data_IF_431385067001
#
_entry.id   IF_431385067001
#
_cell.length_a   1.000
_cell.length_b   1.000
_cell.length_c   1.000
_cell.angle_alpha   90.00
_cell.angle_beta   90.00
_cell.angle_gamma   90.00
#
_symmetry.space_group_name_H-M   'P 1'
#
loop_
_entity.id
_entity.type
_entity.pdbx_description
1 polymer ?
#
# COMPACT_ATOMS: atom_id res chain seq x y z
N UNK A 1 -16.27 8.44 27.18
CA UNK A 1 -16.99 7.22 26.29
C UNK A 1 -16.54 8.00 25.16
N UNK A 2 -17.06 9.41 24.38
CA UNK A 2 -16.65 10.35 23.27
C UNK A 2 -15.28 10.12 22.37
N UNK A 3 -14.47 10.37 23.51
CA UNK A 3 -13.18 10.00 22.38
C UNK A 3 -12.84 8.45 21.81
N UNK A 4 -13.44 7.73 22.67
CA UNK A 4 -12.99 6.23 22.10
C UNK A 4 -13.58 5.68 20.66
N UNK A 5 -14.80 6.71 20.93
CA UNK A 5 -15.87 6.73 18.95
C UNK A 5 -14.82 7.49 18.40
N UNK A 6 -14.24 8.62 18.37
CA UNK A 6 -13.19 9.28 17.69
C UNK A 6 -11.96 8.30 16.83
N UNK A 7 -11.75 7.30 17.60
CA UNK A 7 -10.47 6.28 17.60
C UNK A 7 -10.54 5.84 16.10
N UNK A 8 -11.82 5.09 15.37
CA UNK A 8 -11.73 4.64 13.80
C UNK A 8 -11.62 6.36 13.14
N UNK A 9 -11.78 6.88 13.22
CA UNK A 9 -11.80 8.54 12.29
C UNK A 9 -10.55 8.87 12.41
N UNK A 10 -9.40 8.53 14.26
CA UNK A 10 -8.34 9.15 14.19
C UNK A 10 -7.62 8.04 13.24
N UNK A 11 -7.21 6.96 13.38
CA UNK A 11 -6.61 6.21 12.66
C UNK A 11 -6.79 6.06 11.13
N UNK A 12 -8.48 6.13 10.29
CA UNK A 12 -8.60 6.43 8.72
C UNK A 12 -7.44 7.99 8.79
N UNK A 13 -8.26 9.35 9.32
CA UNK A 13 -7.61 10.19 8.81
C UNK A 13 -6.30 10.20 8.90
N UNK A 14 -5.67 9.73 9.89
CA UNK A 14 -4.13 9.59 9.90
C UNK A 14 -3.46 8.66 9.02
N UNK A 15 -3.96 7.30 8.40
CA UNK A 15 -3.65 6.37 7.43
C UNK A 15 -3.75 7.63 6.53
N UNK A 16 -5.20 8.27 5.76
CA UNK A 16 -4.67 8.75 4.56
C UNK A 16 -3.53 9.54 4.34
N UNK A 17 -3.57 10.57 5.42
CA UNK A 17 -2.69 11.70 5.75
C UNK A 17 -1.06 11.35 5.57
N UNK A 18 -1.01 10.19 5.84
CA UNK A 18 0.46 9.48 5.94
C UNK A 18 0.43 9.01 4.31
N UNK A 19 -0.82 8.15 4.00
CA UNK A 19 -0.76 7.50 2.80
C UNK A 19 -0.10 8.59 1.54
N UNK A 20 -0.95 9.70 1.96
CA UNK A 20 -0.62 10.96 0.91
C UNK A 20 0.39 11.54 0.61
N UNK A 21 1.40 11.29 1.88
CA UNK A 21 2.61 12.18 2.04
C UNK A 21 3.61 10.99 1.49
N UNK A 22 3.39 9.63 1.67
CA UNK A 22 4.29 8.52 0.94
C UNK A 22 4.34 8.26 -0.20
N UNK A 23 2.83 8.99 -0.94
CA UNK A 23 2.89 8.93 -2.06
C UNK A 23 2.88 10.17 -3.05
N UNK A 24 3.59 10.84 -2.43
CA UNK A 24 3.90 12.11 -3.14
C UNK A 24 2.61 12.87 -3.79
N UNK A 25 1.90 12.87 -3.09
CA UNK A 25 0.50 13.49 -3.94
C UNK A 25 -0.08 12.49 -5.11
N UNK A 26 0.64 11.52 -5.45
CA UNK A 26 0.28 10.40 -6.64
C UNK A 26 -0.88 10.00 -6.10
N UNK A 27 -2.21 10.18 -6.95
CA UNK A 27 -3.20 9.46 -7.01
C UNK A 27 -3.66 8.24 -7.94
N UNK A 28 -3.30 7.29 -8.29
CA UNK A 28 -3.84 6.46 -9.44
C UNK A 28 -5.01 5.93 -9.49
N UNK A 29 -5.38 6.41 -10.93
CA UNK A 29 -6.98 6.20 -10.88
C UNK A 29 -6.96 4.91 -11.41
N UNK A 30 -7.42 3.99 -10.48
CA UNK A 30 -7.33 2.56 -11.28
C UNK A 30 -8.85 2.64 -10.97
N UNK A 31 -9.66 1.67 -12.31
CA UNK A 31 -11.13 1.48 -12.31
C UNK A 31 -10.84 -0.05 -11.59
N UNK A 32 -11.03 -0.73 -10.58
CA UNK A 32 -10.55 -2.12 -10.06
C UNK A 32 -11.68 -2.57 -11.11
N UNK A 33 -12.85 -2.11 -11.12
CA UNK A 33 -13.81 -2.95 -12.20
C UNK A 33 -13.33 -3.51 -13.35
N UNK A 34 -11.87 -3.10 -14.38
CA UNK A 34 -11.70 -3.31 -15.45
C UNK A 34 -10.26 -4.45 -14.91
N UNK A 35 -9.89 -4.38 -13.80
CA UNK A 35 -8.62 -5.21 -13.71
C UNK A 35 -8.90 -6.66 -13.22
N UNK A 36 -8.11 -7.33 -14.68
CA UNK A 36 -8.29 -8.86 -14.64
C UNK A 36 -7.05 -9.46 -13.54
N UNK A 37 -7.85 -10.13 -12.78
CA UNK A 37 -7.25 -10.93 -12.09
C UNK A 37 -7.43 -12.30 -12.41
N UNK A 38 -6.72 -13.64 -12.08
CA UNK A 38 -6.76 -14.84 -12.99
C UNK A 38 -6.63 -15.85 -11.61
N UNK A 39 -7.32 -15.86 -10.46
CA UNK A 39 -7.32 -15.69 -9.43
C UNK A 39 -6.92 -17.86 -9.72
N UNK A 40 -7.03 -18.26 -10.31
CA UNK A 40 -7.01 -20.00 -10.52
C UNK A 40 -5.56 -20.08 -11.15
N UNK A 41 -4.61 -18.89 -11.74
CA UNK A 41 -3.37 -19.08 -11.60
C UNK A 41 -2.71 -19.26 -10.77
N UNK A 42 -1.39 -20.23 -10.51
CA UNK A 42 -0.63 -20.33 -9.60
C UNK A 42 0.84 -20.64 -10.31
N UNK A 43 1.03 -19.54 -11.45
CA UNK A 43 2.86 -19.41 -11.84
C UNK A 43 3.03 -18.85 -10.98
N UNK A 44 3.98 -18.82 -10.73
CA UNK A 44 5.49 -18.48 -9.62
C UNK A 44 5.34 -17.10 -10.28
N UNK A 45 5.36 -15.50 -9.37
CA UNK A 45 5.06 -14.03 -9.97
C UNK A 45 3.83 -13.90 -10.60
N UNK A 46 2.85 -14.55 -10.57
CA UNK A 46 1.90 -13.90 -10.94
C UNK A 46 0.98 -13.06 -9.76
N UNK A 47 1.19 -11.84 -10.32
CA UNK A 47 -0.47 -11.25 -9.76
C UNK A 47 -0.96 -10.13 -10.50
N UNK A 48 -2.00 -9.56 -10.26
CA UNK A 48 -2.70 -8.52 -11.17
C UNK A 48 -2.02 -7.26 -11.82
N UNK A 49 -1.14 -6.73 -10.99
CA UNK A 49 -0.30 -5.82 -11.25
C UNK A 49 0.77 -6.07 -12.03
N UNK A 50 0.72 -7.23 -12.40
CA UNK A 50 1.61 -8.02 -13.58
C UNK A 50 1.00 -8.66 -14.71
N UNK A 51 -0.33 -8.69 -14.80
CA UNK A 51 -0.97 -9.00 -15.92
C UNK A 51 -1.25 -7.97 -16.72
N UNK A 52 -0.49 -8.19 -18.20
CA UNK A 52 -0.55 -7.51 -19.15
C UNK A 52 -1.66 -6.44 -19.89
N UNK A 53 -3.01 -7.06 -19.55
CA UNK A 53 -4.15 -6.38 -19.23
C UNK A 53 -4.35 -5.32 -19.08
N UNK A 54 -3.88 -5.32 -16.98
CA UNK A 54 -3.81 -4.34 -16.74
C UNK A 54 -3.01 -2.95 -16.69
N UNK A 55 -1.81 -2.64 -17.63
CA UNK A 55 -1.14 -1.59 -17.61
C UNK A 55 -0.31 -1.77 -16.44
N UNK A 56 -0.28 -1.84 -14.87
CA UNK A 56 -0.18 -1.35 -14.21
C UNK A 56 1.31 -1.95 -13.70
N UNK A 57 2.05 -2.83 -14.09
CA UNK A 57 3.09 -3.28 -14.20
C UNK A 57 4.87 -2.05 -13.57
N UNK A 58 4.19 -0.65 -14.84
CA UNK A 58 5.04 0.34 -14.62
C UNK A 58 4.35 1.56 -13.66
N UNK A 59 3.46 1.06 -13.62
CA UNK A 59 2.89 2.42 -12.46
C UNK A 59 3.57 2.98 -11.49
N UNK A 60 4.11 1.80 -10.54
CA UNK A 60 4.84 2.35 -9.74
C UNK A 60 6.03 3.56 -9.85
N UNK A 61 6.49 3.50 -11.42
CA UNK A 61 7.59 4.01 -11.66
C UNK A 61 7.69 5.55 -11.76
N UNK A 62 6.04 6.13 -11.31
CA UNK A 62 5.99 7.45 -11.60
C UNK A 62 6.06 8.07 -9.92
N UNK A 63 5.79 7.01 -9.09
CA UNK A 63 6.30 7.25 -7.59
C UNK A 63 7.44 7.56 -7.50
N UNK A 64 8.26 6.78 -7.91
CA UNK A 64 9.67 6.46 -8.45
C UNK A 64 10.15 7.92 -8.49
N UNK A 65 9.76 8.57 -9.45
CA UNK A 65 10.07 9.79 -10.00
C UNK A 65 9.70 10.81 -9.37
N UNK A 66 8.19 11.07 -8.19
CA UNK A 66 8.46 11.68 -7.68
C UNK A 66 8.93 11.56 -6.04
N UNK A 67 9.29 10.42 -5.89
CA UNK A 67 9.93 10.59 -4.70
C UNK A 67 11.71 10.94 -4.88
N UNK A 68 11.82 11.10 -6.16
CA UNK A 68 13.30 11.93 -6.78
C UNK A 68 13.12 13.04 -7.12
N UNK A 69 12.26 13.49 -7.33
CA UNK A 69 12.15 14.81 -8.23
C UNK A 69 11.52 15.74 -7.13
N UNK A 70 10.99 15.50 -5.72
CA UNK A 70 9.84 16.17 -4.99
C UNK A 70 10.89 17.62 -4.49
N UNK A 71 10.68 18.18 -4.66
CA UNK A 71 11.18 19.33 -3.81
C UNK A 71 11.41 19.82 -2.29
N UNK A 72 10.84 19.08 -1.89
CA UNK A 72 10.86 18.72 -0.55
C UNK A 72 10.20 17.55 0.04
N UNK A 73 11.53 16.59 0.70
CA UNK A 73 11.76 15.41 0.93
C UNK A 73 12.41 14.17 -0.07
N UNK A 74 12.61 14.70 -1.28
CA UNK A 74 13.03 13.73 -1.99
C UNK A 74 14.13 12.78 -1.32
N UNK A 75 13.79 11.36 -1.78
CA UNK A 75 14.95 10.29 -0.98
C UNK A 75 15.71 10.46 -1.70
N UNK A 76 16.17 10.68 -3.00
CA UNK A 76 18.18 10.71 -3.32
C UNK A 76 18.03 12.11 -4.57
N UNK A 77 19.44 12.58 -4.22
CA UNK A 77 19.55 13.59 -5.14
C UNK A 77 21.11 13.15 -5.72
N UNK A 78 21.34 14.11 -7.16
CA UNK A 78 22.34 13.49 -7.58
C UNK A 78 22.89 11.99 -7.43
N UNK A 79 22.43 11.39 -7.57
CA UNK A 79 22.33 9.59 -7.51
C UNK A 79 23.02 9.26 -6.32
N UNK A 80 22.85 10.07 -4.78
CA UNK A 80 22.69 9.39 -3.62
C UNK A 80 21.68 9.78 -3.08
N UNK A 81 21.76 8.57 -1.82
CA UNK A 81 20.25 8.37 -1.06
C UNK A 81 20.60 9.57 0.48
N UNK A 82 19.28 10.34 0.13
CA UNK A 82 19.52 11.80 1.63
C UNK A 82 18.96 10.45 2.66
N UNK A 83 20.17 9.33 3.71
CA UNK A 83 19.92 9.04 4.52
C UNK A 83 18.79 9.53 5.72
N UNK A 84 19.06 10.45 6.27
CA UNK A 84 18.12 10.86 6.65
C UNK A 84 16.53 11.32 6.32
N UNK A 85 16.39 11.72 5.18
CA UNK A 85 15.01 11.57 4.73
C UNK A 85 14.49 10.19 4.63
N UNK A 86 15.47 9.67 4.25
CA UNK A 86 14.80 7.93 3.64
C UNK A 86 14.32 7.44 4.90
N UNK A 87 15.03 7.19 6.16
CA UNK A 87 14.82 7.08 7.49
C UNK A 87 13.44 7.31 7.80
N UNK A 88 12.90 9.33 7.91
CA UNK A 88 11.90 9.68 8.18
C UNK A 88 10.75 8.78 7.32
N UNK A 89 10.99 8.57 6.11
CA UNK A 89 9.72 7.81 4.94
C UNK A 89 9.83 6.64 5.58
N UNK A 90 10.85 5.55 6.44
CA UNK A 90 10.83 4.35 6.30
C UNK A 90 9.51 4.12 8.09
N UNK A 91 9.97 5.30 8.79
CA UNK A 91 9.59 5.66 9.84
C UNK A 91 7.93 5.76 9.59
N UNK A 92 7.35 6.97 8.49
CA UNK A 92 6.05 7.08 8.63
C UNK A 92 5.54 5.60 7.53
N UNK A 93 6.05 5.26 7.34
CA UNK A 93 5.87 3.74 6.68
C UNK A 93 5.36 2.91 7.71
N UNK A 94 6.37 2.79 8.56
CA UNK A 94 5.74 1.91 10.05
C UNK A 94 4.83 2.77 10.69
N UNK A 95 4.39 4.17 10.59
CA UNK A 95 3.53 4.67 11.12
C UNK A 95 2.13 4.45 10.72
N UNK A 96 1.80 4.13 9.21
CA UNK A 96 1.03 4.27 8.26
C UNK A 96 0.32 2.58 8.60
N UNK A 97 1.63 1.78 8.83
CA UNK A 97 1.13 -0.06 9.31
C UNK A 97 0.50 -0.28 10.26
N UNK A 98 0.74 0.79 11.91
CA UNK A 98 -0.08 1.01 12.88
C UNK A 98 -1.36 1.60 12.91
N UNK A 99 -1.17 2.60 11.77
CA UNK A 99 -2.82 3.37 11.84
C UNK A 99 -3.41 2.72 11.04
N UNK A 100 -3.12 1.61 10.09
CA UNK A 100 -4.09 0.62 9.84
C UNK A 100 -4.04 -0.47 10.79
N UNK A 101 -3.53 -0.90 11.11
CA UNK A 101 -3.61 -1.96 12.52
C UNK A 101 -4.55 -1.44 13.77
N UNK A 102 -4.83 -0.18 13.85
CA UNK A 102 -5.47 0.50 14.72
C UNK A 102 -7.10 0.37 14.17
N UNK A 103 -6.60 0.57 12.87
CA UNK A 103 -8.05 0.82 12.45
C UNK A 103 -8.86 -0.20 12.40
N UNK A 104 -8.44 -1.29 11.97
CA UNK A 104 -8.97 -2.65 11.67
C UNK A 104 -9.30 -2.87 13.73
N UNK A 105 -7.99 -2.92 14.41
CA UNK A 105 -8.36 -3.00 15.75
C UNK A 105 -9.71 -2.87 16.35
N UNK A 106 -10.46 -1.53 16.14
CA UNK A 106 -11.30 -0.34 16.34
C UNK A 106 -12.97 -0.77 15.35
N UNK A 107 -12.79 -1.06 14.59
CA UNK A 107 -13.40 -0.81 13.32
C UNK A 107 -14.11 -2.54 13.04
N UNK A 108 -13.63 -3.59 13.67
CA UNK A 108 -13.40 -5.50 13.58
C UNK A 108 -14.33 -5.73 15.03
N UNK A 109 -15.57 -5.91 14.75
CA UNK A 109 -15.97 -6.87 15.62
C UNK A 109 -15.36 -7.89 15.80
N UNK A 110 -13.89 -8.61 15.53
CA UNK A 110 -13.14 -9.47 15.74
C UNK A 110 -11.66 -9.27 16.04
N UNK A 111 -10.96 -9.89 16.60
CA UNK A 111 -9.61 -9.65 16.88
C UNK A 111 -8.87 -9.77 15.12
N UNK A 112 -8.54 -9.35 14.35
CA UNK A 112 -8.03 -9.22 13.14
C UNK A 112 -6.42 -9.67 13.18
N UNK A 113 -6.04 -10.52 12.64
CA UNK A 113 -5.02 -10.86 12.45
C UNK A 113 -3.58 -10.27 11.83
N UNK A 114 -3.54 -9.11 11.76
CA UNK A 114 -2.90 -8.00 11.56
C UNK A 114 -1.17 -8.16 11.21
N UNK A 115 -0.52 -9.38 12.05
CA UNK A 115 0.68 -9.63 11.17
C UNK A 115 0.74 -10.62 10.18
N UNK A 116 -0.33 -11.23 10.10
CA UNK A 116 -0.05 -12.20 9.03
C UNK A 116 -1.03 -11.23 7.53
N UNK A 117 -2.02 -10.18 7.91
CA UNK A 117 -2.40 -9.33 6.80
C UNK A 117 -1.25 -8.73 6.18
N UNK A 118 -0.11 -7.98 7.37
CA UNK A 118 0.87 -7.05 6.32
C UNK A 118 2.36 -8.39 5.78
N UNK A 119 1.88 -9.33 6.17
CA UNK A 119 2.70 -10.68 5.61
C UNK A 119 1.96 -11.34 4.53
N UNK A 120 1.07 -11.06 4.02
CA UNK A 120 0.61 -11.01 2.41
C UNK A 120 1.54 -11.29 1.40
N UNK A 121 1.64 -12.15 0.55
CA UNK A 121 2.70 -12.20 -0.78
C UNK A 121 1.80 -11.09 -1.42
N UNK A 122 2.79 -10.32 -2.26
CA UNK A 122 2.29 -9.96 -3.37
C UNK A 122 1.84 -10.30 -4.82
N UNK A 123 2.75 -11.38 -4.92
CA UNK A 123 2.75 -12.33 -5.74
C UNK A 123 2.50 -13.62 -5.25
N UNK A 124 2.23 -14.76 -6.49
CA UNK A 124 2.49 -15.78 -6.31
C UNK A 124 3.70 -16.09 -5.98
N UNK A 125 4.59 -16.67 -4.58
CA UNK A 125 5.86 -17.14 -4.64
C UNK A 125 5.44 -18.99 -5.89
N UNK A 126 6.95 -19.70 -5.24
CA UNK A 126 7.20 -20.74 -6.40
C UNK A 126 6.60 -21.85 -5.33
N UNK A 127 5.81 -21.70 -4.45
CA UNK A 127 4.58 -22.76 -3.29
C UNK A 127 3.84 -21.82 -2.70
N UNK A 128 3.60 -20.52 -2.91
CA UNK A 128 2.45 -19.75 -2.12
C UNK A 128 1.55 -18.84 -2.80
N UNK A 129 0.48 -18.59 -2.42
CA UNK A 129 -0.02 -17.76 -3.37
C UNK A 129 -0.25 -16.39 -2.95
N UNK A 130 -0.74 -15.25 -4.05
CA UNK A 130 -0.53 -13.68 -4.09
C UNK A 130 -1.77 -14.04 -2.42
N UNK A 131 -1.29 -13.25 -1.81
CA UNK A 131 -2.44 -12.79 -0.57
C UNK A 131 -3.40 -11.77 -1.51
N UNK A 132 -3.16 -11.12 -2.15
CA UNK A 132 -4.39 -9.84 -2.52
C UNK A 132 -4.70 -9.75 -4.31
N UNK A 133 -5.98 -10.06 -4.03
CA UNK A 133 -6.85 -10.49 -5.13
C UNK A 133 -8.04 -9.10 -5.51
N UNK A 134 -8.61 -9.00 -6.74
CA UNK A 134 -9.54 -7.79 -7.44
C UNK A 134 -10.48 -8.94 -7.86
N UNK A 135 -11.78 -8.74 -7.54
CA UNK A 135 -12.49 -9.30 -8.29
C UNK A 135 -14.07 -8.01 -8.18
N UNK A 136 -14.82 -7.99 -9.21
CA UNK A 136 -15.64 -7.43 -9.50
C UNK A 136 -15.70 -6.15 -9.05
N UNK A 137 -14.51 -5.16 -9.08
CA UNK A 137 -14.43 -4.02 -8.65
C UNK A 137 -13.97 -3.99 -7.18
N UNK A 138 -13.62 -4.72 -6.34
CA UNK A 138 -13.06 -5.13 -4.97
C UNK A 138 -11.78 -5.52 -4.77
N UNK A 139 -10.90 -5.45 -3.80
CA UNK A 139 -10.07 -6.29 -3.28
C UNK A 139 -9.98 -7.13 -2.03
#
# INVERSE_FOLDING_TARGET
MDKFRELPEYFTSRAEELCGSLMYGLEPEINLASVKNDLANSQSGHCFVKHPANGLESAYKELLIRAYSSSKGALARDGHWRWPIVMSYLKQVTELEEMLAGGLYVEGGSCPRVRELFALECENGPFTSCGIYVWGGSV
#
